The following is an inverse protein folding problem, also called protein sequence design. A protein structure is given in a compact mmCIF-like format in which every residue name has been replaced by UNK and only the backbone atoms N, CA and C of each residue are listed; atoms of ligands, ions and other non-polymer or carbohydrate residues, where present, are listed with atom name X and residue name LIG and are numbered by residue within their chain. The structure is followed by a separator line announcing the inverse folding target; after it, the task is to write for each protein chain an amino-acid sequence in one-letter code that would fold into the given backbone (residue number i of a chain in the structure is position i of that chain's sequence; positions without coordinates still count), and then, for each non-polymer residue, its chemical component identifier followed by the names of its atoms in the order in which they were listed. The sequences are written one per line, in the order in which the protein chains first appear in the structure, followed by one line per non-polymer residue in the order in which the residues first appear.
data_IF_449710661611
#
_entry.id   IF_449710661611
#
_cell.length_a   1.000
_cell.length_b   1.000
_cell.length_c   1.000
_cell.angle_alpha   90.00
_cell.angle_beta   90.00
_cell.angle_gamma   90.00
#
_symmetry.space_group_name_H-M   'P 1'
#
loop_
_entity.id
_entity.type
_entity.pdbx_description
1 polymer ?
#
# COMPACT_ATOMS: atom_id res chain seq x y z
N UNK A 1 -5.43 1.30 25.47
CA UNK A 1 -6.40 0.27 25.36
C UNK A 1 -6.04 -0.79 25.08
N UNK A 2 -6.57 -2.06 25.89
CA UNK A 2 -5.99 -3.61 25.67
C UNK A 2 -6.66 -3.97 24.45
N UNK A 3 -5.94 -5.03 23.95
CA UNK A 3 -6.77 -5.25 22.38
C UNK A 3 -6.58 -4.28 21.35
N UNK A 4 -6.04 -3.06 21.56
CA UNK A 4 -5.81 -2.01 20.42
C UNK A 4 -3.62 -1.22 20.07
N UNK A 5 -3.29 -2.15 19.85
CA UNK A 5 -1.69 -1.94 20.02
C UNK A 5 -1.42 -1.62 19.22
N UNK A 6 -1.09 -0.54 18.91
CA UNK A 6 -0.49 0.87 18.04
C UNK A 6 0.06 0.21 16.65
N UNK A 7 1.01 -0.70 16.89
CA UNK A 7 2.07 -1.62 15.83
C UNK A 7 1.30 -2.51 15.30
N UNK A 8 -0.10 -2.95 15.84
CA UNK A 8 -0.62 -3.72 14.80
C UNK A 8 -1.63 -3.29 14.39
N UNK A 9 -2.39 -4.06 12.83
CA UNK A 9 -3.02 -3.70 12.27
C UNK A 9 -4.19 -3.75 13.00
N UNK A 10 -5.62 -2.70 12.65
CA UNK A 10 -6.91 -2.27 13.52
C UNK A 10 -7.65 -2.75 11.97
N UNK A 11 -8.95 -3.28 12.44
CA UNK A 11 -10.14 -3.16 11.45
C UNK A 11 -11.08 -4.86 11.97
N UNK A 12 -12.11 -4.31 11.28
CA UNK A 12 -12.99 -5.72 10.88
C UNK A 12 -13.13 -6.31 9.87
N UNK A 13 -14.31 -7.29 9.74
CA UNK A 13 -14.51 -8.09 8.27
C UNK A 13 -16.26 -8.33 8.71
N UNK A 14 -16.81 -8.39 7.36
CA UNK A 14 -18.37 -8.68 7.25
C UNK A 14 -18.98 -7.11 7.49
N UNK A 15 -19.71 -7.31 9.23
CA UNK A 15 -20.49 -5.83 9.25
C UNK A 15 -19.49 -4.76 9.69
N UNK A 16 -19.04 -5.10 10.09
CA UNK A 16 -17.40 -4.42 10.62
C UNK A 16 -16.44 -3.67 10.11
N UNK A 17 -16.32 -3.93 8.69
CA UNK A 17 -15.08 -3.67 7.78
C UNK A 17 -15.30 -3.96 6.28
N UNK A 18 -15.07 -3.46 5.65
CA UNK A 18 -14.64 -2.84 3.95
C UNK A 18 -13.00 -4.04 3.70
N UNK A 19 -12.70 -4.19 4.24
CA UNK A 19 -11.48 -5.01 4.29
C UNK A 19 -10.06 -5.28 4.17
N UNK A 20 -9.90 -2.85 3.93
CA UNK A 20 -9.15 -2.16 4.70
C UNK A 20 -8.53 -2.25 5.84
N UNK A 21 -7.50 -2.33 6.23
CA UNK A 21 -6.92 -2.08 7.82
C UNK A 21 -6.06 -0.87 7.94
N UNK A 22 -6.41 -0.54 9.32
CA UNK A 22 -5.71 0.76 10.13
C UNK A 22 -4.26 0.70 10.62
N UNK A 23 -3.76 1.72 11.41
CA UNK A 23 -2.58 1.39 12.50
C UNK A 23 -1.30 0.45 11.54
N UNK A 24 -0.12 0.77 12.67
CA UNK A 24 0.65 0.08 12.39
C UNK A 24 1.45 0.32 10.70
N UNK A 25 1.88 -0.77 9.79
CA UNK A 25 2.89 -0.92 8.82
C UNK A 25 1.31 -0.49 7.77
N UNK A 26 0.04 -0.91 7.68
CA UNK A 26 -0.88 -0.72 7.22
C UNK A 26 -1.47 0.37 6.55
N UNK A 27 -1.73 1.15 7.93
CA UNK A 27 -1.61 2.97 7.37
C UNK A 27 -0.54 3.26 6.15
N UNK A 28 0.22 2.85 5.62
CA UNK A 28 0.88 3.23 4.50
C UNK A 28 0.01 3.10 3.38
N UNK A 29 -0.50 1.80 3.16
CA UNK A 29 -1.06 1.13 2.47
C UNK A 29 -2.47 1.45 2.06
N UNK A 30 -2.98 2.20 3.29
CA UNK A 30 -4.54 3.16 3.26
C UNK A 30 -4.30 4.67 2.98
N UNK A 31 -3.29 5.05 2.99
CA UNK A 31 -2.91 6.45 2.98
C UNK A 31 -2.43 6.43 1.25
N UNK A 32 -1.87 6.06 0.98
CA UNK A 32 -1.07 6.26 0.22
C UNK A 32 -0.69 4.92 -0.96
N UNK A 33 -0.85 5.05 -2.41
CA UNK A 33 -0.74 4.30 -3.30
C UNK A 33 0.15 3.88 -3.88
N UNK A 34 0.36 2.38 -4.71
CA UNK A 34 2.00 2.21 -5.15
C UNK A 34 2.05 2.43 -6.84
N UNK A 35 3.10 3.46 -6.74
CA UNK A 35 3.64 3.70 -8.36
C UNK A 35 4.67 2.18 -8.63
N UNK A 36 4.65 2.41 -9.80
CA UNK A 36 5.74 1.00 -10.49
C UNK A 36 6.24 2.08 -11.34
N UNK A 37 7.90 2.67 -11.32
CA UNK A 37 8.30 3.15 -12.35
C UNK A 37 9.54 2.47 -12.80
N UNK A 38 10.08 2.43 -13.99
CA UNK A 38 10.86 1.90 -14.70
C UNK A 38 11.83 3.12 -14.84
N UNK A 39 13.53 2.83 -14.47
CA UNK A 39 14.38 4.07 -14.95
C UNK A 39 15.46 3.32 -15.80
N UNK A 40 15.44 3.89 -17.13
CA UNK A 40 16.30 3.01 -17.74
C UNK A 40 17.36 4.54 -18.16
N UNK A 41 18.84 3.34 -18.25
CA UNK A 41 19.48 4.53 -18.20
C UNK A 41 20.81 3.88 -19.37
N UNK A 42 20.41 3.82 -20.42
CA UNK A 42 20.50 3.35 -21.80
C UNK A 42 21.08 4.90 -22.48
N UNK A 43 22.03 4.86 -23.27
CA UNK A 43 21.93 6.14 -24.26
C UNK A 43 20.88 6.46 -25.03
N UNK A 44 20.43 5.34 -25.58
CA UNK A 44 19.71 5.53 -26.90
C UNK A 44 18.16 4.83 -26.28
N UNK A 45 17.14 5.89 -26.23
CA UNK A 45 15.98 6.30 -26.04
C UNK A 45 15.23 4.87 -26.56
N UNK A 46 15.22 3.27 -25.95
CA UNK A 46 14.23 2.31 -26.73
C UNK A 46 12.62 2.74 -25.53
N UNK A 47 11.84 3.10 -26.03
CA UNK A 47 10.58 3.35 -25.23
C UNK A 47 10.10 2.15 -24.50
N UNK A 48 10.00 1.77 -23.69
CA UNK A 48 9.65 0.90 -23.56
C UNK A 48 7.94 0.84 -23.04
N UNK A 49 7.35 0.13 -23.65
CA UNK A 49 5.79 0.07 -24.02
C UNK A 49 5.23 -0.61 -22.88
N UNK A 50 4.42 0.24 -21.97
CA UNK A 50 3.83 0.23 -20.79
C UNK A 50 2.31 -0.30 -21.56
N UNK A 51 1.38 -1.48 -21.34
CA UNK A 51 0.14 -1.83 -21.78
C UNK A 51 -0.70 -0.91 -21.59
#
# INVERSE_FOLDING_TARGET
TLGGEVHLPFGGTKASGVGAREQGTEAVNFFSEVVTVYVDYAASQTQAKFI
#
